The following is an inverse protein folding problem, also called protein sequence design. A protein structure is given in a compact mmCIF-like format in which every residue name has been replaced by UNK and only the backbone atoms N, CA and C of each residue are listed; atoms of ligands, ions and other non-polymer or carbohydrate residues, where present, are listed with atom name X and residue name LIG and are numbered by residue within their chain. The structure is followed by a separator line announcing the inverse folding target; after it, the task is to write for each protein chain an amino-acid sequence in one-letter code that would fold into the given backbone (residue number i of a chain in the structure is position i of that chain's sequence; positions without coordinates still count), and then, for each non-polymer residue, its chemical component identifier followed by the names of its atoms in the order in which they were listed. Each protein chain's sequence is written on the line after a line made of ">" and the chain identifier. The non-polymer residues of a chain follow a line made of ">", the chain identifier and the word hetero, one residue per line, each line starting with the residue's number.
data_IF_140838349721
#
_entry.id   IF_140838349721
#
_cell.length_a   1.000
_cell.length_b   1.000
_cell.length_c   1.000
_cell.angle_alpha   90.00
_cell.angle_beta   90.00
_cell.angle_gamma   90.00
#
_symmetry.space_group_name_H-M   'P 1'
#
loop_
_entity.id
_entity.type
_entity.pdbx_description
1 polymer ?
#
# COMPACT_ATOMS: atom_id res chain seq x y z
N UNK A 1 0.99 20.12 -67.32
CA UNK A 1 1.91 19.34 -66.04
C UNK A 1 1.47 20.10 -64.81
N UNK A 2 0.99 19.16 -64.41
CA UNK A 2 0.42 19.68 -62.94
C UNK A 2 -1.26 19.39 -62.70
N UNK A 3 -1.67 18.61 -62.25
CA UNK A 3 -2.46 18.11 -61.26
C UNK A 3 -2.66 17.79 -60.08
N UNK A 4 -3.46 17.22 -58.96
CA UNK A 4 -4.17 18.38 -58.25
C UNK A 4 -3.83 18.37 -56.51
N UNK A 5 -4.11 19.46 -55.51
CA UNK A 5 -4.09 19.43 -54.37
C UNK A 5 -5.14 18.96 -53.68
N UNK A 6 -5.53 17.13 -53.35
CA UNK A 6 -6.39 16.51 -52.68
C UNK A 6 -5.46 15.65 -51.93
N UNK A 7 -4.68 15.98 -50.71
CA UNK A 7 -3.83 14.57 -50.45
C UNK A 7 -4.27 15.21 -48.80
N UNK A 8 -4.30 16.53 -48.23
CA UNK A 8 -4.67 16.78 -46.98
C UNK A 8 -5.55 16.36 -45.61
N UNK A 9 -6.64 16.60 -46.29
CA UNK A 9 -8.36 16.17 -45.43
C UNK A 9 -8.13 14.26 -45.39
N UNK A 10 -7.71 13.36 -46.14
CA UNK A 10 -7.85 11.96 -46.02
C UNK A 10 -6.66 11.70 -44.73
N UNK A 11 -5.83 12.19 -44.11
CA UNK A 11 -5.17 12.06 -43.19
C UNK A 11 -5.57 12.09 -41.58
N UNK A 12 -6.23 13.30 -41.46
CA UNK A 12 -6.59 13.38 -40.13
C UNK A 12 -8.11 12.64 -40.17
N UNK A 13 -9.02 12.05 -40.93
CA UNK A 13 -9.93 11.13 -40.57
C UNK A 13 -9.72 9.52 -40.01
N UNK A 14 -8.32 9.40 -40.13
CA UNK A 14 -7.75 8.37 -40.10
C UNK A 14 -7.73 8.38 -38.21
N UNK A 15 -7.04 9.17 -37.74
CA UNK A 15 -6.22 9.36 -36.41
C UNK A 15 -7.47 9.68 -35.74
N UNK A 16 -7.76 10.13 -36.07
CA UNK A 16 -9.92 10.09 -35.12
C UNK A 16 -10.61 9.01 -34.79
N UNK A 17 -10.07 7.86 -35.95
CA UNK A 17 -11.72 6.56 -35.96
C UNK A 17 -10.23 5.92 -35.18
N UNK A 18 -8.86 5.61 -34.72
CA UNK A 18 -8.35 4.89 -34.12
C UNK A 18 -8.57 5.09 -32.54
N UNK A 19 -8.39 6.54 -32.17
CA UNK A 19 -8.95 6.98 -30.93
C UNK A 19 -9.90 6.71 -30.10
N UNK A 20 -11.32 6.78 -31.45
CA UNK A 20 -12.35 6.24 -30.82
C UNK A 20 -12.57 4.43 -31.02
N UNK A 21 -12.08 3.91 -31.43
CA UNK A 21 -11.70 2.19 -31.46
C UNK A 21 -11.08 1.61 -30.12
N UNK A 22 -10.02 2.46 -29.98
CA UNK A 22 -9.12 2.26 -28.54
C UNK A 22 -9.97 2.59 -27.20
N UNK A 23 -10.66 3.97 -27.44
CA UNK A 23 -11.91 3.90 -26.07
C UNK A 23 -12.96 3.30 -26.10
N UNK A 24 -13.39 2.97 -26.91
CA UNK A 24 -14.13 1.70 -27.18
C UNK A 24 -13.99 0.46 -26.58
N UNK A 25 -12.83 -0.09 -27.17
CA UNK A 25 -11.98 -1.66 -26.43
C UNK A 25 -11.38 -1.32 -25.12
N UNK A 26 -11.53 -0.46 -25.03
CA UNK A 26 -11.03 0.10 -23.03
C UNK A 26 -12.28 -0.28 -22.43
N UNK A 27 -13.57 0.32 -22.83
CA UNK A 27 -14.90 0.59 -22.53
C UNK A 27 -15.91 -1.35 -23.06
N UNK A 28 -15.45 -1.66 -23.86
CA UNK A 28 -16.05 -2.75 -23.84
C UNK A 28 -14.80 -4.02 -22.55
N UNK A 29 -14.07 -3.50 -22.43
CA UNK A 29 -12.75 -4.63 -22.00
C UNK A 29 -13.48 -4.26 -20.32
N UNK A 30 -13.42 -3.26 -20.10
CA UNK A 30 -14.15 -2.66 -18.61
C UNK A 30 -16.03 -3.30 -18.21
N UNK A 31 -16.34 -3.84 -19.49
CA UNK A 31 -17.83 -3.95 -19.35
C UNK A 31 -17.52 -5.47 -19.40
N UNK A 32 -16.63 -5.96 -20.21
CA UNK A 32 -16.93 -7.42 -20.15
C UNK A 32 -16.10 -7.84 -18.29
N UNK A 33 -15.07 -7.51 -18.28
CA UNK A 33 -14.38 -7.24 -16.64
C UNK A 33 -15.62 -7.40 -15.50
N UNK A 34 -16.26 -6.36 -15.86
CA UNK A 34 -17.26 -6.08 -14.86
C UNK A 34 -18.81 -7.15 -14.88
N UNK A 35 -18.66 -7.65 -15.70
CA UNK A 35 -19.91 -8.57 -16.24
C UNK A 35 -19.42 -9.75 -15.71
N UNK A 36 -17.84 -9.97 -16.14
CA UNK A 36 -16.73 -11.17 -15.54
C UNK A 36 -17.17 -11.36 -13.67
N UNK A 37 -16.77 -10.14 -13.68
CA UNK A 37 -17.00 -10.11 -12.02
C UNK A 37 -18.10 -10.19 -11.40
N UNK A 38 -19.48 -9.83 -11.87
CA UNK A 38 -21.00 -9.43 -11.93
C UNK A 38 -21.14 -10.91 -11.61
N UNK A 39 -20.91 -11.82 -12.76
CA UNK A 39 -20.95 -13.25 -13.10
C UNK A 39 -20.78 -14.14 -11.66
N UNK A 40 -19.30 -13.35 -11.57
CA UNK A 40 -18.38 -14.28 -10.19
C UNK A 40 -19.25 -14.53 -9.42
N UNK A 41 -19.44 -13.02 -8.83
CA UNK A 41 -20.42 -12.64 -7.88
C UNK A 41 -21.36 -13.10 -7.39
N UNK A 42 -21.99 -13.10 -8.56
CA UNK A 42 -23.53 -14.23 -8.66
C UNK A 42 -23.59 -15.55 -8.90
N UNK A 43 -22.59 -16.53 -9.04
CA UNK A 43 -22.24 -17.35 -8.54
C UNK A 43 -21.90 -18.15 -7.37
N UNK A 44 -20.89 -17.11 -6.52
CA UNK A 44 -20.82 -17.34 -4.97
C UNK A 44 -21.84 -16.44 -4.23
N UNK A 45 -22.69 -16.12 -4.56
CA UNK A 45 -24.10 -15.55 -3.76
C UNK A 45 -25.01 -17.12 -3.69
N UNK A 46 -24.95 -17.88 -5.41
CA UNK A 46 -25.69 -18.81 -6.04
C UNK A 46 -24.84 -19.94 -5.02
N UNK A 47 -24.09 -19.97 -4.62
CA UNK A 47 -23.13 -20.82 -4.35
C UNK A 47 -23.23 -21.41 -2.70
N UNK A 48 -23.22 -20.01 -2.38
CA UNK A 48 -23.86 -19.75 -0.66
C UNK A 48 -24.70 -20.12 -0.11
N UNK A 49 -26.67 -20.35 -1.44
CA UNK A 49 -27.52 -20.43 -1.11
C UNK A 49 -27.63 -22.41 -1.71
N UNK A 50 -26.80 -22.76 -2.09
CA UNK A 50 -26.84 -23.84 -2.77
C UNK A 50 -25.60 -24.94 -1.99
N UNK A 51 -25.02 -24.85 -0.89
CA UNK A 51 -23.93 -25.42 -0.46
C UNK A 51 -24.44 -26.66 0.53
N UNK A 52 -25.43 -27.69 -0.66
CA UNK A 52 -25.37 -28.83 0.68
C UNK A 52 -25.21 -30.09 -0.10
N UNK A 53 -24.88 -29.99 -1.57
CA UNK A 53 -24.94 -31.60 -2.61
C UNK A 53 -23.93 -30.98 -3.98
N UNK A 54 -22.85 -30.35 -3.80
CA UNK A 54 -21.86 -30.25 -5.49
C UNK A 54 -20.52 -29.63 -4.62
N UNK A 55 -19.46 -30.34 -4.23
CA UNK A 55 -17.75 -30.13 -4.54
C UNK A 55 -17.44 -29.90 -5.39
N UNK A 56 -17.35 -28.46 -5.60
CA UNK A 56 -16.21 -28.59 -7.12
C UNK A 56 -14.65 -28.79 -6.61
N UNK A 57 -13.89 -29.67 -7.33
CA UNK A 57 -12.27 -29.84 -7.27
C UNK A 57 -11.73 -28.18 -6.94
N UNK A 58 -10.98 -28.25 -6.04
CA UNK A 58 -9.67 -27.24 -5.92
C UNK A 58 -10.65 -25.87 -5.88
N UNK A 59 -11.35 -25.61 -5.04
CA UNK A 59 -11.58 -23.79 -4.77
C UNK A 59 -10.14 -23.14 -4.92
N UNK A 60 -9.85 -22.37 -6.13
CA UNK A 60 -8.57 -21.95 -5.81
C UNK A 60 -8.27 -20.51 -5.22
N UNK A 61 -7.39 -20.34 -4.24
CA UNK A 61 -7.38 -19.63 -3.36
C UNK A 61 -7.38 -18.32 -3.42
N UNK A 62 -8.10 -17.20 -2.91
CA UNK A 62 -8.79 -15.87 -2.80
C UNK A 62 -7.41 -15.06 -2.79
N UNK A 63 -7.54 -13.94 -3.78
CA UNK A 63 -6.20 -13.60 -4.17
C UNK A 63 -6.62 -11.81 -2.57
N UNK A 64 -5.75 -11.95 -2.06
CA UNK A 64 -5.49 -11.29 0.06
C UNK A 64 -4.63 -9.88 -0.55
N UNK A 65 -5.39 -8.49 -0.63
CA UNK A 65 -4.42 -7.89 -0.41
C UNK A 65 -4.69 -7.09 0.97
N UNK A 66 -3.61 -6.85 1.84
CA UNK A 66 -3.77 -6.15 3.10
C UNK A 66 -3.04 -4.75 2.79
N UNK A 67 -3.34 -3.55 3.76
CA UNK A 67 -2.80 -2.22 3.84
C UNK A 67 -3.14 -2.13 4.87
N UNK A 68 -1.16 -1.58 5.67
CA UNK A 68 -1.27 -1.67 6.71
C UNK A 68 -0.95 -0.14 6.95
N UNK A 69 -1.52 0.58 8.31
CA UNK A 69 -0.61 2.02 8.57
C UNK A 69 -0.41 1.38 10.62
N UNK A 70 -0.30 2.89 10.37
CA UNK A 70 0.90 3.39 11.95
C UNK A 70 0.41 1.94 12.77
N UNK A 71 -1.51 2.31 12.89
CA UNK A 71 -2.41 1.60 14.54
C UNK A 71 -1.75 0.48 14.77
N UNK A 72 -1.38 -0.30 13.22
CA UNK A 72 -0.84 -1.66 13.67
C UNK A 72 0.12 -2.23 14.59
N UNK A 73 1.40 -1.08 14.43
CA UNK A 73 2.52 -0.76 15.09
C UNK A 73 2.54 -0.35 16.57
N UNK A 74 1.28 0.37 16.72
CA UNK A 74 1.07 1.14 17.44
C UNK A 74 1.29 -0.02 19.25
N UNK A 75 0.88 -1.09 19.60
CA UNK A 75 1.39 -1.86 20.74
C UNK A 75 2.45 -2.57 20.92
N UNK A 76 3.42 -2.28 19.65
CA UNK A 76 4.72 -2.37 19.28
C UNK A 76 5.74 -1.80 19.81
N UNK A 77 4.75 -0.60 20.29
CA UNK A 77 5.59 0.85 21.31
C UNK A 77 6.34 1.86 20.07
N UNK A 78 5.66 1.82 18.59
CA UNK A 78 5.80 2.43 17.80
C UNK A 78 4.91 3.89 18.18
N UNK A 79 5.41 5.14 18.06
CA UNK A 79 4.40 6.43 17.89
C UNK A 79 3.99 6.50 16.82
N UNK A 80 2.45 6.84 17.13
CA UNK A 80 1.69 6.92 15.56
C UNK A 80 1.91 8.19 15.41
N UNK A 81 0.82 8.75 13.79
CA UNK A 81 1.20 10.33 13.42
C UNK A 81 -0.07 10.48 13.77
N UNK A 82 0.05 11.60 14.39
CA UNK A 82 -1.81 12.19 15.14
C UNK A 82 -1.75 13.38 13.82
N UNK A 83 -2.99 12.96 12.99
CA UNK A 83 -3.40 14.15 12.01
C UNK A 83 -3.99 15.46 12.35
N UNK A 84 -4.69 14.37 13.81
CA UNK A 84 -5.57 15.95 14.72
C UNK A 84 -4.97 16.88 15.17
N UNK A 85 -3.52 17.55 15.49
CA UNK A 85 -2.90 18.45 15.58
C UNK A 85 -1.84 18.23 14.44
N UNK A 86 -1.23 17.68 13.61
CA UNK A 86 -0.72 17.50 12.91
C UNK A 86 0.71 17.40 13.41
N UNK A 87 0.86 16.59 14.48
CA UNK A 87 2.53 16.00 15.07
C UNK A 87 2.92 14.82 14.76
N UNK A 88 3.98 14.63 14.76
CA UNK A 88 4.88 13.69 14.62
C UNK A 88 6.19 13.55 15.66
N UNK A 89 5.92 12.66 16.80
CA UNK A 89 6.92 12.71 18.38
C UNK A 89 6.88 14.39 18.22
N UNK A 90 5.71 15.09 18.24
CA UNK A 90 5.94 16.55 18.71
C UNK A 90 6.92 17.85 17.40
N UNK A 91 7.07 16.87 16.38
CA UNK A 91 7.27 17.80 15.82
C UNK A 91 6.23 18.09 14.50
N UNK A 92 5.79 19.55 14.24
CA UNK A 92 5.38 19.50 13.22
C UNK A 92 5.76 18.64 11.65
N UNK A 93 5.10 17.85 11.18
CA UNK A 93 5.31 17.49 9.66
C UNK A 93 5.67 18.20 8.76
N UNK A 94 5.25 19.17 8.49
CA UNK A 94 5.85 20.13 7.43
C UNK A 94 7.19 20.73 7.83
N UNK A 95 7.81 20.40 9.01
CA UNK A 95 9.63 20.25 8.88
C UNK A 95 9.96 19.29 9.35
N UNK A 96 9.34 18.18 9.20
CA UNK A 96 10.13 16.86 9.58
C UNK A 96 10.36 16.01 8.27
N UNK A 97 9.08 16.06 7.67
CA UNK A 97 8.42 14.77 6.63
C UNK A 97 8.25 16.02 5.18
N UNK A 98 8.78 16.61 4.82
CA UNK A 98 8.45 17.52 3.54
C UNK A 98 9.88 17.38 3.01
N UNK A 99 10.17 17.18 1.50
CA UNK A 99 11.29 17.87 0.67
C UNK A 99 11.82 19.48 1.44
N UNK A 100 10.33 20.28 1.33
CA UNK A 100 11.29 21.67 2.20
C UNK A 100 11.41 21.91 2.99
N UNK A 101 11.04 21.07 3.90
CA UNK A 101 11.70 20.84 5.42
C UNK A 101 13.37 20.18 5.51
N UNK A 102 13.36 19.01 4.85
CA UNK A 102 14.64 19.17 4.62
C UNK A 102 15.55 19.92 3.74
N UNK A 103 15.34 21.12 2.90
CA UNK A 103 15.92 21.30 2.09
C UNK A 103 16.61 22.88 3.07
N UNK A 104 15.60 23.03 3.94
CA UNK A 104 15.63 24.01 4.89
C UNK A 104 16.29 23.81 6.41
N UNK A 105 16.10 22.84 7.11
CA UNK A 105 16.93 22.22 8.07
C UNK A 105 17.11 20.86 7.46
N UNK A 106 18.13 20.48 6.96
CA UNK A 106 18.44 18.89 6.89
C UNK A 106 19.43 18.41 8.13
N UNK A 107 19.98 19.14 8.83
CA UNK A 107 20.30 18.45 10.21
C UNK A 107 19.44 17.97 11.17
N UNK A 108 18.03 18.85 11.35
CA UNK A 108 16.72 18.73 12.34
C UNK A 108 16.46 17.28 11.56
N UNK A 109 16.28 17.34 10.38
CA UNK A 109 15.44 15.88 9.39
C UNK A 109 16.30 14.92 10.11
N UNK A 110 17.24 14.59 9.84
CA UNK A 110 18.33 13.53 10.08
C UNK A 110 18.57 13.66 11.39
N UNK A 111 18.36 14.17 11.83
CA UNK A 111 18.50 13.69 13.74
C UNK A 111 17.24 13.40 13.80
N UNK A 112 16.24 13.71 13.21
CA UNK A 112 14.69 13.10 13.54
C UNK A 112 14.65 11.68 13.21
N UNK A 113 14.98 11.56 11.68
CA UNK A 113 14.90 10.25 11.50
C UNK A 113 16.29 8.89 12.31
N UNK A 114 17.13 9.89 12.98
CA UNK A 114 18.01 8.82 13.06
C UNK A 114 17.60 8.62 14.66
N UNK A 115 17.30 9.09 15.44
CA UNK A 115 15.90 8.94 16.34
C UNK A 115 15.41 8.24 16.12
N UNK A 116 14.55 7.99 15.27
CA UNK A 116 13.28 6.76 15.21
C UNK A 116 14.14 5.74 14.79
N UNK A 117 15.35 5.81 13.89
CA UNK A 117 15.75 4.31 13.81
C UNK A 117 16.80 3.47 14.64
N UNK A 118 17.07 4.61 15.72
CA UNK A 118 17.72 3.82 16.99
C UNK A 118 16.31 3.57 18.05
N UNK A 119 15.40 3.93 18.19
CA UNK A 119 14.08 3.16 18.89
C UNK A 119 13.57 2.26 18.14
N UNK A 120 13.43 2.14 16.86
CA UNK A 120 12.97 0.73 16.02
C UNK A 120 13.70 -0.50 16.69
N UNK A 121 15.42 -0.15 16.84
CA UNK A 121 16.06 -1.11 16.87
C UNK A 121 16.09 -1.54 18.71
N UNK A 122 15.38 -0.81 19.06
CA UNK A 122 15.74 -1.11 20.56
C UNK A 122 14.95 -2.52 20.93
N UNK A 123 15.54 -3.29 21.81
CA UNK A 123 14.77 -4.70 22.18
C UNK A 123 13.75 -4.73 22.36
N UNK A 124 12.97 -4.08 23.52
CA UNK A 124 11.29 -3.82 23.68
C UNK A 124 10.60 -3.42 22.00
N UNK A 125 11.06 -2.95 21.15
CA UNK A 125 10.29 -2.80 20.08
C UNK A 125 10.26 -4.61 19.53
N UNK A 126 9.23 -4.91 19.24
CA UNK A 126 9.27 -6.52 19.20
C UNK A 126 7.47 -6.25 17.50
N UNK A 127 7.63 -7.18 16.59
CA UNK A 127 6.14 -7.47 16.21
C UNK A 127 5.18 -8.20 16.67
N UNK A 128 4.01 -7.77 17.14
CA UNK A 128 3.03 -7.94 17.75
C UNK A 128 2.06 -9.00 17.59
N UNK A 129 1.39 -9.72 18.12
CA UNK A 129 0.31 -10.53 17.58
C UNK A 129 -0.13 -10.40 16.24
N UNK A 130 -0.13 -9.00 15.50
CA UNK A 130 -1.11 -8.99 14.96
C UNK A 130 -0.27 -8.96 13.46
N UNK A 131 1.12 -8.49 13.38
CA UNK A 131 2.23 -8.77 12.50
C UNK A 131 2.27 -10.43 12.57
N UNK A 132 2.32 -10.86 13.34
CA UNK A 132 2.62 -12.50 13.28
C UNK A 132 1.41 -13.43 12.23
N UNK A 133 0.27 -12.95 12.61
CA UNK A 133 -1.21 -13.18 12.43
C UNK A 133 -1.06 -12.66 11.04
N UNK A 134 -0.54 -11.86 10.02
CA UNK A 134 -0.48 -11.50 8.51
C UNK A 134 0.86 -12.06 7.99
N UNK A 135 1.95 -12.89 8.70
CA UNK A 135 3.06 -13.59 8.18
C UNK A 135 2.48 -15.23 7.91
N UNK A 136 1.03 -15.63 9.39
CA UNK A 136 0.55 -16.45 8.59
C UNK A 136 -0.14 -16.91 7.68
N UNK A 137 -1.03 -15.45 7.66
CA UNK A 137 -1.58 -15.30 6.46
C UNK A 137 -0.98 -15.56 5.05
N UNK A 138 0.16 -15.05 5.05
CA UNK A 138 1.14 -15.07 4.22
C UNK A 138 1.40 -16.17 3.43
N UNK A 139 1.69 -16.72 4.49
CA UNK A 139 2.39 -18.56 4.76
C UNK A 139 1.10 -19.62 3.97
N UNK A 140 0.16 -19.11 4.21
CA UNK A 140 -1.58 -19.72 4.05
C UNK A 140 -1.87 -19.71 2.45
N UNK A 141 -1.30 -18.31 2.25
CA UNK A 141 -1.75 -17.75 0.94
C UNK A 141 -0.85 -18.27 -0.03
N UNK A 142 0.97 -18.09 0.10
CA UNK A 142 1.45 -17.65 -0.95
C UNK A 142 1.50 -16.44 -1.39
N UNK A 143 1.64 -17.15 -2.67
CA UNK A 143 1.55 -16.07 -3.96
C UNK A 143 0.02 -15.34 -4.71
N UNK A 144 -0.86 -15.91 -3.75
CA UNK A 144 -2.47 -15.17 -3.44
C UNK A 144 -2.28 -13.80 -2.30
N UNK A 145 -1.19 -13.99 -1.79
CA UNK A 145 -1.29 -12.61 -0.65
C UNK A 145 0.25 -11.59 -0.84
N UNK A 146 -0.49 -10.14 -0.63
CA UNK A 146 0.29 -9.24 -0.84
C UNK A 146 0.05 -8.25 0.41
N UNK A 147 1.23 -7.96 1.16
CA UNK A 147 1.01 -6.94 2.17
C UNK A 147 2.17 -5.64 1.83
N UNK A 148 1.17 -4.28 1.51
CA UNK A 148 0.92 -2.81 1.30
C UNK A 148 1.40 -2.56 2.71
N UNK A 149 2.01 -1.57 3.37
CA UNK A 149 2.49 -0.46 4.62
C UNK A 149 2.99 0.66 4.17
N UNK A 150 2.02 1.84 4.76
CA UNK A 150 2.28 2.58 5.05
C UNK A 150 3.42 3.04 6.11
N UNK A 151 3.85 1.76 6.76
CA UNK A 151 4.51 2.02 7.81
C UNK A 151 6.40 1.87 7.19
N UNK A 152 6.93 2.49 7.58
CA UNK A 152 8.35 2.54 7.49
C UNK A 152 8.79 2.21 8.60
N UNK A 153 8.76 1.22 9.66
CA UNK A 153 9.18 0.27 10.80
C UNK A 153 9.16 -1.05 9.56
N UNK A 154 9.98 -1.88 10.29
CA UNK A 154 10.10 -3.49 9.71
C UNK A 154 9.85 -4.28 10.89
N UNK A 155 8.71 -4.10 11.19
CA UNK A 155 7.97 -5.13 12.12
C UNK A 155 7.52 -6.37 10.90
N UNK A 156 7.06 -6.23 10.23
CA UNK A 156 6.44 -6.90 9.51
C UNK A 156 7.34 -7.44 8.57
N UNK A 157 8.81 -7.16 8.37
CA UNK A 157 10.09 -9.01 7.81
C UNK A 157 10.55 -9.25 9.09
N UNK A 158 10.05 -8.60 10.28
CA UNK A 158 10.27 -9.17 11.41
C UNK A 158 9.88 -10.43 12.06
N UNK A 159 8.17 -10.19 11.87
CA UNK A 159 7.35 -11.32 11.59
C UNK A 159 7.03 -12.54 10.93
N UNK A 160 8.23 -12.32 9.83
CA UNK A 160 8.24 -13.28 8.74
C UNK A 160 7.55 -13.23 7.63
N UNK A 161 6.92 -12.17 7.54
CA UNK A 161 6.25 -11.58 5.93
C UNK A 161 7.78 -11.57 4.95
N UNK A 162 7.35 -11.72 3.14
CA UNK A 162 8.20 -11.76 2.39
C UNK A 162 7.51 -10.45 1.29
N UNK A 163 6.28 -10.78 1.15
CA UNK A 163 5.69 -10.25 -0.04
C UNK A 163 4.84 -8.70 0.07
N UNK A 164 5.64 -7.92 0.52
CA UNK A 164 5.95 -6.57 1.71
C UNK A 164 6.06 -5.49 0.20
N UNK A 165 5.40 -4.61 -0.07
CA UNK A 165 5.50 -3.18 -0.37
C UNK A 165 5.04 -2.41 0.35
N UNK A 166 6.40 -1.39 0.65
CA UNK A 166 6.66 -0.22 1.39
C UNK A 166 6.22 0.94 0.73
N UNK A 167 5.07 1.44 0.55
CA UNK A 167 4.45 2.23 -0.11
C UNK A 167 5.00 3.59 0.45
N UNK A 168 5.73 3.75 1.87
CA UNK A 168 6.69 5.24 2.55
C UNK A 168 7.83 5.23 2.02
N UNK A 169 8.28 3.76 1.77
CA UNK A 169 9.89 3.83 2.22
C UNK A 169 10.09 3.04 3.91
N UNK A 170 11.39 2.87 3.78
CA UNK A 170 11.77 2.15 4.56
C UNK A 170 12.59 2.84 5.51
N UNK A 171 12.43 2.96 6.98
CA UNK A 171 13.59 3.75 7.86
C UNK A 171 14.83 3.14 7.91
N UNK A 172 14.73 1.92 8.15
CA UNK A 172 16.74 1.65 7.95
C UNK A 172 17.38 1.46 6.25
N UNK A 173 16.87 1.82 5.57
CA UNK A 173 16.99 2.53 4.25
C UNK A 173 17.41 3.97 4.47
N UNK A 174 18.71 4.20 3.63
CA UNK A 174 18.97 5.59 2.73
C UNK A 174 18.66 5.34 1.50
N UNK A 175 18.55 6.67 0.75
CA UNK A 175 18.51 7.18 -0.87
C UNK A 175 19.68 8.40 -0.54
N UNK A 176 20.34 7.82 -2.28
CA UNK A 176 20.98 9.26 -2.77
C UNK A 176 20.08 9.58 -3.34
N UNK A 177 20.31 11.45 -2.83
CA UNK A 177 19.40 12.68 -3.48
C UNK A 177 19.53 12.45 -4.77
N UNK A 178 20.37 12.41 -5.59
CA UNK A 178 21.14 12.70 -6.79
C UNK A 178 20.38 11.56 -7.78
N UNK A 179 20.59 9.90 -7.42
CA UNK A 179 20.91 8.92 -8.59
C UNK A 179 19.46 7.86 -8.17
N UNK A 180 18.79 8.46 -6.89
CA UNK A 180 17.76 7.70 -6.30
C UNK A 180 18.35 6.41 -5.63
N UNK A 181 19.37 6.12 -6.29
CA UNK A 181 20.17 4.43 -5.38
C UNK A 181 19.64 4.38 -4.10
N UNK A 182 19.27 3.33 -3.70
CA UNK A 182 18.88 3.12 -2.12
C UNK A 182 19.67 1.90 -1.44
N UNK A 183 19.91 1.80 -0.52
CA UNK A 183 21.26 1.43 0.39
C UNK A 183 20.88 1.40 1.95
N UNK A 184 20.69 -0.30 2.18
CA UNK A 184 20.72 -0.31 3.92
C UNK A 184 21.62 0.30 5.22
N UNK A 185 20.75 1.01 6.14
CA UNK A 185 21.71 2.04 6.63
C UNK A 185 20.65 1.68 8.48
N UNK A 186 21.70 1.16 8.97
CA UNK A 186 20.98 1.10 10.34
C UNK A 186 21.35 1.76 10.98
N UNK A 187 22.37 2.76 11.12
CA UNK A 187 23.16 3.85 11.95
C UNK A 187 22.62 5.01 11.76
N UNK A 188 23.28 6.14 12.40
CA UNK A 188 23.20 7.39 12.05
C UNK A 188 23.04 7.65 10.75
N UNK A 189 22.66 9.11 10.29
CA UNK A 189 22.87 9.25 9.18
C UNK A 189 23.45 11.32 9.85
N UNK A 190 24.40 11.37 9.16
CA UNK A 190 25.08 12.78 9.04
C UNK A 190 24.81 13.58 7.94
N UNK A 191 25.19 15.22 7.92
CA UNK A 191 25.29 15.98 7.09
C UNK A 191 26.13 15.81 5.72
N UNK A 192 27.22 14.74 6.69
CA UNK A 192 28.67 14.63 6.09
C UNK A 192 28.19 13.59 5.18
N UNK A 193 27.73 12.40 5.25
CA UNK A 193 27.12 11.34 4.52
C UNK A 193 26.98 11.55 3.02
N UNK A 194 27.61 10.42 2.24
CA UNK A 194 27.69 10.87 0.54
C UNK A 194 27.31 9.49 0.33
N UNK A 195 26.68 9.58 -1.07
CA UNK A 195 26.90 8.14 -1.85
C UNK A 195 27.95 7.94 -1.82
N UNK A 196 28.29 6.77 -2.32
CA UNK A 196 29.60 5.98 -3.19
C UNK A 196 28.49 5.56 -4.86
N UNK A 197 28.15 5.75 -4.85
CA UNK A 197 27.20 5.56 -6.27
C UNK A 197 27.15 6.68 -7.65
N UNK A 198 27.70 7.77 -7.36
CA UNK A 198 28.08 8.91 -8.20
C UNK A 198 29.27 9.58 -8.23
N UNK A 199 30.10 9.87 -9.19
CA UNK A 199 30.96 10.43 -9.32
C UNK A 199 31.74 11.29 -8.61
N UNK A 200 30.13 12.45 -8.35
CA UNK A 200 30.54 13.70 -7.50
C UNK A 200 29.59 12.87 -6.41
N UNK A 201 30.30 12.43 -4.94
CA UNK A 201 29.26 11.96 -3.85
C UNK A 201 28.33 12.75 -3.68
N UNK A 202 26.89 12.55 -3.97
CA UNK A 202 25.70 13.21 -3.56
C UNK A 202 25.36 13.00 -1.83
N UNK A 203 24.85 14.31 -1.08
CA UNK A 203 24.16 13.53 0.34
C UNK A 203 23.26 12.90 0.03
N UNK A 204 23.26 11.80 1.35
CA UNK A 204 22.30 10.77 1.78
C UNK A 204 21.35 11.77 2.51
N UNK A 205 19.88 10.99 2.30
CA UNK A 205 18.53 11.15 3.22
C UNK A 205 18.14 10.30 3.57
N UNK A 206 17.24 9.75 4.30
CA UNK A 206 16.00 8.75 4.39
C UNK A 206 15.20 7.98 3.28
N UNK A 207 15.31 6.93 3.11
CA UNK A 207 14.50 6.00 2.08
C UNK A 207 12.92 6.45 2.73
N UNK A 208 12.95 7.10 2.78
CA UNK A 208 11.22 8.04 3.37
C UNK A 208 10.21 8.49 2.20
N UNK A 209 9.35 8.20 2.18
CA UNK A 209 8.52 9.04 1.24
C UNK A 209 7.81 10.18 1.73
N UNK A 210 8.11 11.37 1.60
CA UNK A 210 7.53 12.36 2.13
C UNK A 210 5.94 13.41 1.73
N UNK A 211 5.76 14.00 2.33
CA UNK A 211 4.29 14.86 1.96
C UNK A 211 4.76 15.33 0.66
N UNK A 212 4.12 15.69 -0.44
CA UNK A 212 4.26 16.13 -1.45
C UNK A 212 5.22 15.44 -2.53
N UNK A 213 5.78 13.91 -2.09
CA UNK A 213 5.97 12.68 -2.85
C UNK A 213 5.41 11.85 -3.50
N UNK A 214 5.95 11.00 -4.32
CA UNK A 214 4.81 10.20 -4.96
C UNK A 214 5.65 8.80 -4.13
N UNK A 215 4.71 8.10 -3.69
CA UNK A 215 4.43 6.87 -3.34
C UNK A 215 5.43 5.63 -3.96
N UNK A 216 5.76 5.00 -3.55
CA UNK A 216 6.79 3.53 -4.47
C UNK A 216 5.92 2.76 -4.59
N UNK A 217 6.03 1.92 -5.91
CA UNK A 217 5.11 0.53 -5.99
C UNK A 217 3.92 0.68 -6.30
N UNK A 218 3.57 2.03 -6.75
CA UNK A 218 2.35 2.32 -6.92
C UNK A 218 1.56 1.36 -8.38
N UNK A 219 2.11 1.00 -8.52
CA UNK A 219 1.41 0.43 -10.33
C UNK A 219 1.27 -1.07 -9.94
N UNK A 220 1.98 -1.94 -9.16
CA UNK A 220 2.26 -3.38 -8.73
C UNK A 220 0.87 -3.48 -7.22
N UNK A 221 0.70 -2.02 -6.49
CA UNK A 221 -0.13 -1.93 -5.79
C UNK A 221 -1.39 -1.95 -6.47
N UNK A 222 -1.75 -1.05 -7.66
CA UNK A 222 -3.03 -0.78 -8.17
C UNK A 222 -3.20 -2.28 -9.18
N UNK A 223 -2.25 -2.60 -9.78
CA UNK A 223 -2.53 -4.21 -10.07
C UNK A 223 -2.78 -5.23 -9.31
N UNK A 224 -2.37 -5.17 -8.35
CA UNK A 224 -2.97 -6.21 -7.14
C UNK A 224 -4.32 -5.74 -6.08
N UNK A 225 -4.85 -4.16 -6.40
CA UNK A 225 -6.28 -4.08 -6.03
C UNK A 225 -7.18 -4.26 -7.00
N UNK A 226 -6.52 -4.41 -7.90
CA UNK A 226 -7.65 -4.64 -9.85
C UNK A 226 -7.47 -6.37 -9.43
N UNK A 227 -7.68 -6.77 -9.30
CA UNK A 227 -7.82 -8.20 -9.14
C UNK A 227 -7.79 -9.19 -7.67
N UNK A 228 -7.91 -8.79 -6.45
CA UNK A 228 -8.18 -8.84 -5.06
C UNK A 228 -9.46 -9.44 -5.18
N UNK A 229 -9.89 -10.49 -4.29
CA UNK A 229 -10.83 -11.08 -4.00
C UNK A 229 -11.22 -10.33 -2.76
N UNK A 230 -10.28 -10.18 -1.72
CA UNK A 230 -10.47 -9.62 -0.33
C UNK A 230 -9.19 -8.68 -0.49
N UNK A 231 -9.55 -7.50 0.36
CA UNK A 231 -8.86 -6.45 0.94
C UNK A 231 -9.01 -6.07 2.18
N UNK A 232 -8.51 -5.92 2.98
CA UNK A 232 -8.12 -5.91 4.39
C UNK A 232 -7.25 -4.72 4.30
N UNK A 233 -8.06 -3.31 5.26
CA UNK A 233 -7.36 -2.10 5.67
C UNK A 233 -7.08 -2.38 7.63
N UNK A 234 -5.48 -1.98 8.00
CA UNK A 234 -5.54 -2.42 9.17
C UNK A 234 -4.83 -1.06 9.63
N UNK A 235 -5.53 -0.47 10.88
CA UNK A 235 -5.08 0.39 11.41
C UNK A 235 -4.21 1.68 10.99
N UNK A 236 -5.38 2.10 10.21
CA UNK A 236 -5.35 3.49 9.31
C UNK A 236 -6.05 4.62 9.43
N UNK A 237 -5.40 5.93 9.49
CA UNK A 237 -6.73 6.84 9.69
C UNK A 237 -7.75 7.21 8.45
N UNK A 238 -7.64 6.77 7.22
CA UNK A 238 -8.20 7.54 6.45
C UNK A 238 -7.94 8.34 6.16
N UNK A 239 -6.94 9.30 6.29
CA UNK A 239 -6.56 10.96 5.91
C UNK A 239 -5.32 10.85 5.04
N UNK A 240 -4.56 9.45 5.19
CA UNK A 240 -3.33 10.07 3.89
C UNK A 240 -3.87 9.21 2.82
N UNK A 241 -3.32 10.10 2.08
CA UNK A 241 -3.62 9.64 0.41
C UNK A 241 -2.52 9.53 -0.59
N UNK A 242 -2.51 8.44 -1.54
CA UNK A 242 -3.58 8.11 -1.59
C UNK A 242 -4.04 6.79 -1.30
N UNK A 243 -3.17 6.23 -0.60
CA UNK A 243 -3.52 4.84 0.45
C UNK A 243 -5.09 4.98 1.05
N UNK A 244 -5.67 6.18 1.84
CA UNK A 244 -6.97 6.06 2.05
C UNK A 244 -8.10 5.51 0.92
N UNK A 245 -7.70 6.08 -0.44
CA UNK A 245 -8.41 5.62 -1.50
C UNK A 245 -8.13 3.95 -1.99
N UNK A 246 -7.64 3.24 -1.22
CA UNK A 246 -7.31 2.26 -1.99
C UNK A 246 -8.72 1.48 -1.98
N UNK A 247 -9.50 1.50 -0.84
CA UNK A 247 -10.71 1.03 -0.19
C UNK A 247 -11.62 1.08 -1.65
N UNK A 248 -11.35 2.06 -1.93
CA UNK A 248 -12.52 2.47 -3.53
C UNK A 248 -12.09 1.30 -4.42
N UNK A 249 -10.83 1.69 -4.91
CA UNK A 249 -10.31 1.21 -5.73
C UNK A 249 -10.42 -0.95 -5.78
N UNK A 250 -10.53 -1.40 -4.58
CA UNK A 250 -10.80 -2.78 -4.44
C UNK A 250 -12.15 -2.84 -4.72
N UNK A 251 -12.87 -2.16 -3.84
CA UNK A 251 -14.06 -2.44 -4.18
C UNK A 251 -14.90 -1.99 -5.67
N UNK A 252 -14.50 -1.05 -6.56
CA UNK A 252 -14.66 -0.75 -7.75
C UNK A 252 -14.51 -2.27 -9.05
N UNK A 253 -13.65 -2.97 -8.52
CA UNK A 253 -13.51 -4.36 -8.43
C UNK A 253 -13.57 -5.19 -8.35
N UNK A 254 -14.85 -5.17 -7.41
CA UNK A 254 -15.22 -6.33 -6.69
C UNK A 254 -14.93 -7.34 -5.78
N UNK A 255 -13.83 -6.27 -4.92
CA UNK A 255 -13.59 -7.08 -3.55
C UNK A 255 -14.25 -7.40 -2.59
N UNK A 256 -14.05 -7.94 -1.28
CA UNK A 256 -15.16 -7.40 0.03
C UNK A 256 -13.96 -7.05 0.29
N UNK A 257 -14.27 -5.72 1.38
CA UNK A 257 -13.58 -4.72 1.35
C UNK A 257 -13.59 -5.08 3.34
N UNK A 258 -12.81 -4.95 4.03
CA UNK A 258 -12.67 -5.22 5.49
C UNK A 258 -11.93 -4.68 6.59
N UNK A 259 -12.07 -3.66 7.34
CA UNK A 259 -11.56 -2.86 7.88
C UNK A 259 -11.22 -2.99 9.64
N UNK A 260 -10.19 -3.31 10.07
CA UNK A 260 -9.45 -3.63 11.29
C UNK A 260 -8.65 -2.39 11.79
N UNK A 261 -9.87 -2.10 13.04
CA UNK A 261 -8.81 -1.04 13.28
C UNK A 261 -8.93 -0.30 14.91
N UNK A 262 -8.60 0.04 15.37
CA UNK A 262 -8.75 0.74 17.30
C UNK A 262 -9.89 1.26 17.23
N UNK A 263 -10.08 2.53 16.04
CA UNK A 263 -11.09 3.39 15.72
C UNK A 263 -11.39 3.49 14.23
N UNK A 264 -12.41 3.64 14.30
CA UNK A 264 -12.94 4.36 12.84
C UNK A 264 -12.44 4.81 12.10
N UNK A 265 -12.00 4.43 10.66
CA UNK A 265 -10.95 5.59 9.81
C UNK A 265 -12.25 6.80 8.99
N UNK A 266 -11.50 7.63 8.45
CA UNK A 266 -12.34 8.67 8.00
C UNK A 266 -13.23 8.36 6.65
N UNK A 267 -12.82 6.93 6.27
CA UNK A 267 -13.25 6.30 5.12
C UNK A 267 -13.72 5.14 5.49
N UNK A 268 -14.06 4.39 6.69
CA UNK A 268 -14.95 4.00 7.47
C UNK A 268 -15.80 3.27 6.52
N UNK A 269 -16.75 4.26 5.70
CA UNK A 269 -18.29 4.10 5.36
C UNK A 269 -18.03 3.08 4.48
N UNK A 270 -17.11 3.23 3.50
CA UNK A 270 -16.51 2.63 2.48
C UNK A 270 -16.36 0.95 2.21
N UNK A 271 -16.17 0.58 3.45
CA UNK A 271 -15.69 -1.05 4.04
C UNK A 271 -17.29 -1.67 4.26
N UNK A 272 -17.16 -3.26 3.65
CA UNK A 272 -18.63 -3.98 3.92
C UNK A 272 -18.15 -4.61 5.24
N UNK A 273 -17.64 -5.17 6.20
CA UNK A 273 -16.68 -5.67 7.22
C UNK A 273 -15.88 -4.81 7.84
N UNK A 274 -16.13 -4.90 9.64
CA UNK A 274 -15.12 -3.75 10.38
C UNK A 274 -15.45 -4.55 11.47
N UNK A 275 -13.83 -4.19 11.78
CA UNK A 275 -14.18 -4.76 13.84
C UNK A 275 -13.01 -3.88 14.12
N UNK A 276 -13.40 -3.60 15.72
CA UNK A 276 -13.05 -2.55 16.09
C UNK A 276 -12.23 -3.11 17.86
N UNK A 277 -10.97 -2.70 18.35
CA UNK A 277 -10.34 -3.13 19.23
C UNK A 277 -8.59 -3.13 18.68
N UNK A 278 -8.06 -3.69 19.80
CA UNK A 278 -6.69 -3.61 19.34
C UNK A 278 -6.51 -4.33 18.36
N UNK A 279 -5.31 -3.80 17.82
CA UNK A 279 -4.82 -4.88 16.92
C UNK A 279 -4.30 -5.98 16.76
N UNK A 280 -3.47 -6.65 17.97
CA UNK A 280 -3.55 -7.66 18.52
C UNK A 280 -4.34 -8.83 19.23
N UNK A 281 -5.60 -8.08 19.04
CA UNK A 281 -6.72 -8.98 18.95
C UNK A 281 -7.58 -9.15 17.92
N UNK A 282 -7.89 -7.86 17.32
CA UNK A 282 -9.10 -8.25 16.27
C UNK A 282 -8.39 -8.91 14.71
N UNK A 283 -6.94 -8.80 14.62
CA UNK A 283 -6.34 -8.96 13.26
C UNK A 283 -6.19 -10.56 13.74
N UNK A 284 -5.40 -11.06 14.78
CA UNK A 284 -5.13 -12.94 14.65
C UNK A 284 -6.74 -13.28 14.49
N UNK A 285 -8.24 -12.61 15.64
CA UNK A 285 -8.89 -13.40 15.49
C UNK A 285 -9.72 -13.15 14.07
N UNK A 286 -9.18 -12.31 13.33
CA UNK A 286 -10.11 -12.41 11.86
C UNK A 286 -9.34 -13.07 11.00
N UNK A 287 -7.99 -12.88 11.19
CA UNK A 287 -7.10 -14.14 10.43
C UNK A 287 -7.40 -15.40 10.54
N UNK A 288 -7.66 -15.68 11.60
CA UNK A 288 -7.80 -17.33 12.25
C UNK A 288 -9.37 -18.01 11.72
N UNK A 289 -10.23 -16.64 11.61
CA UNK A 289 -11.42 -16.98 10.73
C UNK A 289 -11.58 -17.69 9.49
N UNK A 290 -10.49 -16.27 9.07
CA UNK A 290 -9.96 -16.53 7.69
C UNK A 290 -9.84 -17.37 7.06
N UNK A 291 -8.59 -17.94 7.90
CA UNK A 291 -8.08 -19.43 7.34
C UNK A 291 -8.75 -20.48 7.94
N UNK A 292 -9.95 -20.83 8.22
CA UNK A 292 -10.46 -21.58 8.48
C UNK A 292 -11.90 -21.70 7.40
N UNK A 293 -12.06 -20.84 6.78
CA UNK A 293 -12.64 -20.86 5.49
C UNK A 293 -12.34 -20.49 4.21
N UNK A 294 -10.95 -21.65 4.37
CA UNK A 294 -9.95 -21.32 3.49
C UNK A 294 -10.06 -22.67 2.87
#
# INVERSE_FOLDING_TARGET
>A
MAMPEECAALRSFTLLTNKGAIMLSRRQHRLSRFRRNKRRLRERLRQRIFFRDRVPETLDKPRVVVLTGAGISAESGIRTFRAADGLWEEHRVEDVATPEGFARDPALVQAFYNARRRQLQQPEIAPNPAHQALARLEAALGDHFLLVTQNIDNLHERAGNQRIIHMHGELLKVRCSWSGQVLEWTGDVTTDDRCHCCQFPAPLRPHVVWFGEMPLGMDDIYGALATADIFIAIGTSGHVYPAAGFVHEARLHGAHTVELNLEPSQVGSEFEEKHYGLASDVVPAFIDKLLQEL
#
